data_IF_049279936827
#
_entry.id   IF_049279936827
#
_cell.length_a   1.000
_cell.length_b   1.000
_cell.length_c   1.000
_cell.angle_alpha   90.00
_cell.angle_beta   90.00
_cell.angle_gamma   90.00
#
_symmetry.space_group_name_H-M   'P 1'
#
loop_
_entity.id
_entity.type
_entity.pdbx_description
1 polymer ?
#
# COMPACT_ATOMS: atom_id res chain seq x y z
N UNK A 1 -27.35 -19.99 -6.42
CA UNK A 1 -26.68 -18.45 -7.23
C UNK A 1 -27.20 -17.17 -6.64
N UNK A 2 -28.44 -16.83 -6.89
CA UNK A 2 -29.07 -15.81 -6.66
C UNK A 2 -28.82 -14.97 -5.46
N UNK A 3 -28.13 -15.87 -3.89
CA UNK A 3 -28.39 -15.55 -2.61
C UNK A 3 -26.97 -14.91 -2.51
N UNK A 4 -26.01 -15.57 -3.46
CA UNK A 4 -24.26 -15.03 -3.41
C UNK A 4 -24.21 -14.21 -3.94
N UNK A 5 -24.81 -13.79 -5.06
CA UNK A 5 -24.90 -12.90 -5.94
C UNK A 5 -25.21 -11.51 -5.17
N UNK A 6 -26.39 -11.81 -4.05
CA UNK A 6 -26.84 -10.39 -3.59
C UNK A 6 -25.80 -10.63 -2.13
N UNK A 7 -25.51 -11.28 -1.97
CA UNK A 7 -24.48 -11.01 -0.91
C UNK A 7 -23.09 -10.22 -1.13
N UNK A 8 -22.74 -10.66 -2.55
CA UNK A 8 -21.26 -9.87 -3.18
C UNK A 8 -21.98 -8.63 -3.40
N UNK A 9 -23.03 -8.53 -3.86
CA UNK A 9 -23.15 -6.90 -4.05
C UNK A 9 -23.35 -6.08 -2.79
N UNK A 10 -24.02 -7.21 -1.48
CA UNK A 10 -24.32 -5.90 -1.01
C UNK A 10 -22.43 -5.62 0.44
N UNK A 11 -21.52 -6.55 0.26
CA UNK A 11 -20.60 -6.32 0.65
C UNK A 11 -19.92 -5.05 -0.78
N UNK A 12 -19.60 -5.05 -1.96
CA UNK A 12 -19.61 -4.45 -2.66
C UNK A 12 -19.87 -2.90 -2.07
N UNK A 13 -21.24 -2.76 -2.09
CA UNK A 13 -21.56 -1.30 -1.78
C UNK A 13 -21.12 -0.56 -0.51
N UNK A 14 -21.06 -1.99 0.23
CA UNK A 14 -19.91 -1.40 1.66
C UNK A 14 -18.77 -0.98 1.20
N UNK A 15 -18.20 -1.71 0.65
CA UNK A 15 -16.65 -1.11 -0.23
C UNK A 15 -16.68 0.35 -0.66
N UNK A 16 -17.63 0.05 -1.53
CA UNK A 16 -17.99 1.47 -2.43
C UNK A 16 -17.92 3.00 -1.20
N UNK A 17 -19.20 2.60 -0.47
CA UNK A 17 -19.11 3.28 0.59
C UNK A 17 -18.39 4.20 1.49
N UNK A 18 -16.93 2.70 1.80
CA UNK A 18 -16.22 3.02 2.77
C UNK A 18 -15.02 4.09 2.27
N UNK A 19 -14.67 3.60 0.17
CA UNK A 19 -13.86 4.21 -0.31
C UNK A 19 -14.19 5.73 -0.62
N UNK A 20 -15.57 5.63 -1.23
CA UNK A 20 -16.10 7.21 -0.88
C UNK A 20 -15.64 7.94 0.31
N UNK A 21 -15.98 7.76 1.39
CA UNK A 21 -15.54 7.91 2.95
C UNK A 21 -13.84 8.13 3.02
N UNK A 22 -13.09 7.66 2.59
CA UNK A 22 -11.47 7.30 2.48
C UNK A 22 -11.12 8.60 1.38
N UNK A 23 -12.11 8.72 -0.01
CA UNK A 23 -11.49 9.76 -0.69
C UNK A 23 -12.26 11.41 -0.05
N UNK A 24 -13.14 11.47 0.28
CA UNK A 24 -13.78 12.84 0.74
C UNK A 24 -12.92 13.06 1.91
N UNK A 25 -12.39 12.04 2.95
CA UNK A 25 -11.51 12.19 4.35
C UNK A 25 -10.31 12.96 3.47
N UNK A 26 -9.79 13.02 2.55
CA UNK A 26 -8.59 13.12 1.89
C UNK A 26 -8.23 14.04 0.80
N UNK A 27 -9.66 14.29 0.20
CA UNK A 27 -10.01 15.63 -0.62
C UNK A 27 -10.16 16.90 0.07
N UNK A 28 -10.14 17.43 1.27
CA UNK A 28 -10.33 18.35 2.09
C UNK A 28 -9.26 18.72 2.71
N UNK A 29 -8.20 18.05 2.62
CA UNK A 29 -6.96 18.13 2.81
C UNK A 29 -6.37 19.52 2.12
N UNK A 30 -6.68 20.53 2.38
CA UNK A 30 -5.82 21.93 1.89
C UNK A 30 -4.79 21.32 1.61
N UNK A 31 -3.77 21.66 0.70
CA UNK A 31 -2.06 22.12 0.51
C UNK A 31 -2.01 23.11 1.66
N UNK A 32 -1.62 22.94 3.23
CA UNK A 32 -1.92 23.98 3.96
C UNK A 32 -0.70 24.53 3.49
N UNK A 33 -0.77 26.17 4.19
CA UNK A 33 0.59 27.51 3.80
C UNK A 33 2.15 26.50 4.63
N UNK A 34 1.43 25.38 5.47
CA UNK A 34 3.13 24.60 5.83
C UNK A 34 3.52 23.68 4.57
N UNK A 35 2.71 23.18 3.85
CA UNK A 35 3.32 22.59 2.67
C UNK A 35 4.31 23.42 1.48
N UNK A 36 3.32 24.60 1.30
CA UNK A 36 4.04 25.76 0.70
C UNK A 36 5.55 26.32 1.00
N UNK A 37 5.48 26.33 2.93
CA UNK A 37 6.86 26.47 3.36
C UNK A 37 7.93 25.71 3.65
N UNK A 38 7.27 24.32 3.38
CA UNK A 38 8.42 22.99 3.15
C UNK A 38 8.95 22.92 2.01
N UNK A 39 7.89 23.42 0.79
CA UNK A 39 9.05 23.37 -0.41
C UNK A 39 9.62 24.62 -0.56
N UNK A 40 9.53 25.25 0.55
CA UNK A 40 11.14 26.49 0.27
C UNK A 40 11.99 26.47 0.93
N UNK A 41 11.65 25.26 1.97
CA UNK A 41 12.66 25.23 3.54
C UNK A 41 13.77 24.03 3.77
N UNK A 42 12.77 23.15 2.27
CA UNK A 42 13.65 21.53 2.12
C UNK A 42 14.93 22.20 1.23
N UNK A 43 15.91 21.89 1.40
CA UNK A 43 17.33 21.52 0.51
C UNK A 43 16.92 20.63 -0.48
N UNK A 44 17.10 21.27 -1.73
CA UNK A 44 16.95 20.38 -2.88
C UNK A 44 17.91 18.83 -2.65
N UNK A 45 19.07 18.96 -2.50
CA UNK A 45 19.67 18.36 -2.28
C UNK A 45 19.94 16.91 -1.16
N UNK A 46 18.54 17.15 -0.24
CA UNK A 46 18.14 16.29 0.72
C UNK A 46 17.23 15.45 0.26
N UNK A 47 16.19 16.03 -0.59
CA UNK A 47 15.05 16.03 -1.36
C UNK A 47 15.56 14.52 -2.62
N UNK A 48 16.73 15.11 -2.73
CA UNK A 48 16.66 14.21 -4.33
C UNK A 48 17.85 13.20 -3.93
N UNK A 49 18.51 13.38 -2.51
CA UNK A 49 19.17 11.95 -1.33
C UNK A 49 17.99 11.11 -1.41
N UNK A 50 16.99 11.39 -0.77
CA UNK A 50 16.14 10.56 -0.39
C UNK A 50 15.42 10.10 -1.47
N UNK A 51 15.26 10.84 -2.41
CA UNK A 51 14.44 10.33 -3.56
C UNK A 51 15.45 8.64 -3.90
N UNK A 52 16.54 9.64 -4.80
CA UNK A 52 17.82 8.33 -4.87
C UNK A 52 17.66 6.61 -3.70
N UNK A 53 17.57 7.06 -2.69
CA UNK A 53 17.77 6.24 -1.31
C UNK A 53 16.49 5.00 -1.72
N UNK A 54 15.39 6.27 -1.66
CA UNK A 54 13.91 5.34 -1.60
C UNK A 54 13.43 4.16 -3.19
N UNK A 55 14.37 4.98 -4.64
CA UNK A 55 14.42 4.61 -5.99
C UNK A 55 15.23 3.32 -5.74
N UNK A 56 16.39 3.32 -5.10
CA UNK A 56 17.42 2.36 -4.98
C UNK A 56 16.60 1.18 -4.65
N UNK A 57 15.80 1.30 -3.19
CA UNK A 57 15.10 0.50 -1.94
C UNK A 57 14.39 0.11 -3.10
N UNK A 58 13.35 0.52 -3.96
CA UNK A 58 12.64 -0.52 -4.56
C UNK A 58 12.96 -1.28 -5.93
N UNK A 59 14.01 -0.38 -5.85
CA UNK A 59 15.17 -1.17 -7.40
C UNK A 59 15.41 -2.78 -6.74
N UNK A 60 16.29 -2.57 -5.90
CA UNK A 60 16.18 -3.31 -4.82
C UNK A 60 15.72 -4.75 -4.33
N UNK A 61 14.63 -4.56 -4.06
CA UNK A 61 13.37 -5.17 -3.87
C UNK A 61 12.90 -6.02 -4.78
N UNK A 62 12.47 -5.52 -5.63
CA UNK A 62 11.79 -5.48 -7.04
C UNK A 62 12.77 -6.87 -7.73
N UNK A 63 14.07 -6.55 -7.65
CA UNK A 63 14.90 -6.68 -8.93
C UNK A 63 15.34 -8.15 -8.04
N UNK A 64 16.02 -8.05 -6.53
CA UNK A 64 16.60 -9.11 -5.73
C UNK A 64 16.24 -9.79 -4.29
N UNK A 65 15.20 -8.76 -3.63
CA UNK A 65 14.68 -8.56 -2.54
C UNK A 65 13.39 -9.84 -2.61
N UNK A 66 12.57 -9.75 -3.38
CA UNK A 66 11.89 -10.37 -3.37
C UNK A 66 11.97 -11.82 -2.63
N UNK A 67 12.45 -12.59 -3.01
CA UNK A 67 12.85 -13.90 -2.72
C UNK A 67 13.75 -13.65 -1.05
N UNK A 68 14.08 -12.47 -0.81
CA UNK A 68 14.10 -12.62 0.68
C UNK A 68 13.33 -11.93 1.73
N UNK A 69 12.38 -10.84 1.08
CA UNK A 69 10.79 -10.89 1.75
C UNK A 69 10.28 -12.03 1.67
N UNK A 70 10.02 -12.82 0.87
CA UNK A 70 9.63 -14.32 0.96
C UNK A 70 9.73 -15.24 1.83
N UNK A 71 11.02 -14.90 1.74
CA UNK A 71 11.61 -15.86 3.89
C UNK A 71 10.83 -15.14 4.89
N UNK A 72 10.19 -14.04 4.73
CA UNK A 72 9.72 -13.42 6.63
C UNK A 72 8.40 -14.22 6.12
N UNK A 73 7.33 -14.32 5.64
CA UNK A 73 6.41 -15.14 5.72
C UNK A 73 5.92 -16.49 5.01
N UNK A 74 4.94 -17.16 5.18
CA UNK A 74 4.79 -18.52 4.35
C UNK A 74 4.20 -18.35 3.42
N UNK A 75 4.69 -17.87 2.39
CA UNK A 75 3.68 -17.46 0.99
C UNK A 75 2.37 -18.91 0.33
N UNK A 76 3.18 -19.94 0.34
CA UNK A 76 2.31 -21.27 0.56
C UNK A 76 1.31 -21.16 1.35
N UNK A 77 1.43 -20.90 2.53
CA UNK A 77 0.50 -20.95 3.76
C UNK A 77 -0.72 -19.84 3.33
N UNK A 78 -0.56 -18.29 3.03
CA UNK A 78 -1.02 -17.60 2.84
C UNK A 78 -2.27 -18.06 1.40
N UNK A 79 -1.32 -18.76 0.06
CA UNK A 79 -2.09 -19.38 -0.67
C UNK A 79 -2.88 -20.47 -0.96
N UNK A 80 -2.48 -21.22 0.09
CA UNK A 80 -3.42 -22.66 0.13
C UNK A 80 -4.65 -22.08 1.72
N UNK A 81 -4.67 -21.22 2.20
CA UNK A 81 -5.77 -20.46 3.30
C UNK A 81 -6.52 -19.68 2.33
N UNK A 82 -6.37 -19.25 1.39
CA UNK A 82 -6.46 -18.25 0.26
C UNK A 82 -7.80 -19.23 -0.50
N UNK A 83 -7.43 -20.74 -0.99
CA UNK A 83 -7.96 -21.43 -1.40
C UNK A 83 -9.22 -22.33 -0.77
N UNK A 84 -9.09 -22.51 0.62
CA UNK A 84 -9.53 -22.56 1.32
C UNK A 84 -11.05 -21.70 1.70
N UNK A 85 -10.82 -20.79 1.89
CA UNK A 85 -11.06 -19.75 2.15
C UNK A 85 -12.43 -19.53 0.83
N UNK A 86 -11.98 -19.42 -0.29
CA UNK A 86 -12.53 -19.74 -1.49
C UNK A 86 -13.44 -20.52 -1.88
N UNK A 87 -13.36 -22.13 -1.79
CA UNK A 87 -14.08 -23.15 -1.41
C UNK A 87 -14.77 -22.78 0.02
N UNK A 88 -14.42 -22.74 1.00
CA UNK A 88 -15.44 -22.14 1.70
C UNK A 88 -16.68 -21.34 1.39
N UNK A 89 -16.37 -19.83 0.96
CA UNK A 89 -17.31 -19.22 0.61
C UNK A 89 -18.31 -19.49 -0.36
N UNK A 90 -17.46 -20.38 -1.79
CA UNK A 90 -18.40 -21.39 -2.73
C UNK A 90 -19.29 -22.39 -1.67
N UNK A 91 -19.33 -23.11 -0.41
CA UNK A 91 -19.76 -24.00 0.03
C UNK A 91 -20.89 -23.24 0.64
N UNK A 92 -20.52 -22.41 1.50
CA UNK A 92 -21.08 -21.94 2.87
C UNK A 92 -22.48 -20.78 2.41
N UNK A 93 -21.67 -20.16 1.15
CA UNK A 93 -22.63 -18.79 0.75
C UNK A 93 -22.94 -18.02 1.26
N UNK A 94 -22.26 -17.48 2.71
CA UNK A 94 -22.78 -16.79 3.36
C UNK A 94 -21.71 -15.82 3.71
N UNK A 95 -22.34 -14.23 4.41
CA UNK A 95 -21.61 -13.29 4.75
C UNK A 95 -19.92 -13.76 5.41
N UNK A 96 -19.96 -14.08 6.54
CA UNK A 96 -19.08 -14.66 7.02
C UNK A 96 -17.64 -15.04 6.66
N UNK A 97 -18.24 -16.07 5.23
CA UNK A 97 -17.10 -16.57 4.61
C UNK A 97 -16.49 -15.49 3.52
N UNK A 98 -17.21 -14.58 2.81
CA UNK A 98 -16.88 -13.48 2.46
C UNK A 98 -16.20 -12.66 3.16
N UNK A 99 -15.87 -12.45 4.30
CA UNK A 99 -15.59 -11.86 5.21
C UNK A 99 -14.04 -12.00 5.75
N UNK A 100 -14.14 -13.53 5.54
CA UNK A 100 -12.79 -14.28 5.99
C UNK A 100 -11.57 -13.56 5.24
N UNK A 101 -11.63 -13.25 3.90
CA UNK A 101 -10.52 -12.13 3.42
C UNK A 101 -10.15 -11.87 4.10
N UNK A 102 -10.64 -10.69 3.87
CA UNK A 102 -10.86 -8.86 4.46
C UNK A 102 -10.38 -9.53 6.10
N UNK A 103 -10.88 -10.57 6.70
CA UNK A 103 -10.39 -10.09 8.22
C UNK A 103 -8.98 -10.70 8.03
N UNK A 104 -8.44 -11.55 7.17
CA UNK A 104 -7.05 -12.21 7.54
C UNK A 104 -6.27 -11.25 6.70
N UNK A 105 -6.59 -10.38 5.54
CA UNK A 105 -5.83 -9.39 5.24
C UNK A 105 -5.70 -8.10 6.33
N UNK A 106 -6.70 -7.80 6.78
CA UNK A 106 -6.18 -6.86 8.05
C UNK A 106 -5.59 -7.19 9.55
N UNK A 107 -5.52 -8.74 8.93
CA UNK A 107 -4.41 -9.29 10.45
C UNK A 107 -2.82 -9.03 10.03
N UNK A 108 -3.01 -9.71 8.51
CA UNK A 108 -1.49 -9.36 8.44
C UNK A 108 -0.90 -7.74 8.43
N UNK A 109 -1.80 -7.13 7.70
CA UNK A 109 -1.31 -5.68 7.65
C UNK A 109 -1.05 -5.15 9.15
N UNK A 110 -1.87 -5.70 10.09
CA UNK A 110 -1.91 -5.50 11.53
C UNK A 110 -0.91 -5.68 12.29
N UNK A 111 -0.50 -6.70 11.91
CA UNK A 111 1.06 -7.64 12.79
C UNK A 111 2.52 -7.12 11.80
N UNK A 112 2.17 -6.83 10.49
CA UNK A 112 3.34 -5.86 10.09
C UNK A 112 3.55 -4.52 10.71
N UNK A 113 2.71 -3.95 10.55
CA UNK A 113 2.26 -2.47 11.37
C UNK A 113 3.31 -2.61 12.80
N UNK A 114 2.82 -3.15 13.83
CA UNK A 114 4.02 -3.92 15.15
C UNK A 114 4.96 -4.34 14.59
N UNK A 115 5.06 -5.03 14.20
CA UNK A 115 6.62 -5.19 13.30
C UNK A 115 7.42 -3.70 13.11
N UNK A 116 6.70 -3.18 12.48
CA UNK A 116 7.59 -1.93 10.99
C UNK A 116 7.74 -0.61 12.77
N UNK A 117 7.22 -1.10 13.85
CA UNK A 117 6.84 0.07 14.88
C UNK A 117 8.18 -0.53 15.82
N UNK A 118 8.58 -1.70 16.27
CA UNK A 118 9.19 -2.13 16.64
C UNK A 118 11.14 -1.86 16.15
N UNK A 119 10.53 -2.44 15.19
CA UNK A 119 12.10 -1.80 14.18
C UNK A 119 12.80 -0.97 14.23
N UNK A 120 11.46 0.62 14.08
CA UNK A 120 11.92 1.69 13.80
C UNK A 120 12.39 2.53 15.48
N UNK A 121 11.81 1.87 16.64
CA UNK A 121 12.97 2.15 17.90
C UNK A 121 14.18 1.74 17.82
N UNK A 122 14.14 0.42 17.32
CA UNK A 122 15.60 0.13 17.45
C UNK A 122 16.73 0.62 16.28
N UNK A 123 16.24 1.28 15.30
CA UNK A 123 17.03 1.81 14.35
C UNK A 123 16.73 3.34 14.40
N UNK A 124 16.03 3.90 14.48
CA UNK A 124 16.29 5.43 14.81
C UNK A 124 17.26 6.25 15.38
N UNK A 125 17.72 5.04 16.61
CA UNK A 125 18.91 5.23 17.85
C UNK A 125 20.11 5.95 16.66
N UNK A 126 20.06 5.24 15.24
CA UNK A 126 21.74 5.51 14.66
C UNK A 126 21.54 6.27 13.45
N UNK A 127 20.32 7.05 13.49
CA UNK A 127 20.33 8.41 12.30
C UNK A 127 19.73 7.28 11.34
N UNK A 128 19.33 8.39 9.65
CA UNK A 128 18.44 8.39 8.59
C UNK A 128 19.95 7.65 8.07
N UNK A 129 19.59 6.16 7.86
CA UNK A 129 20.60 5.66 6.63
C UNK A 129 19.81 5.30 5.73
N UNK A 130 20.44 5.19 4.32
CA UNK A 130 20.18 4.16 3.66
C UNK A 130 19.61 2.82 3.87
N UNK A 131 20.34 2.03 4.70
CA UNK A 131 20.13 0.63 5.41
C UNK A 131 18.00 0.38 5.97
N UNK A 132 17.86 1.54 6.85
CA UNK A 132 16.85 2.21 6.87
C UNK A 132 15.44 2.00 6.19
N UNK A 133 15.96 2.70 5.19
CA UNK A 133 14.51 3.15 4.21
C UNK A 133 14.46 1.62 3.23
N UNK A 134 15.63 0.56 3.23
CA UNK A 134 15.25 -0.60 2.70
C UNK A 134 15.03 -1.54 3.51
N UNK A 135 15.08 -1.33 4.34
CA UNK A 135 14.07 -2.22 5.90
C UNK A 135 12.64 -1.69 5.53
N UNK A 136 12.30 -0.52 5.88
CA UNK A 136 11.38 -0.01 5.71
C UNK A 136 10.03 0.00 4.26
N UNK A 137 11.12 0.35 3.37
CA UNK A 137 10.09 -0.21 2.04
C UNK A 137 10.03 -1.76 2.07
N UNK A 138 11.18 -3.02 2.61
CA UNK A 138 11.08 -4.12 2.64
C UNK A 138 9.64 -4.68 3.05
N UNK A 139 9.66 -3.91 4.43
CA UNK A 139 8.63 -4.08 5.66
C UNK A 139 6.79 -3.65 4.71
N UNK A 140 6.77 -2.34 4.24
CA UNK A 140 5.96 -2.02 3.71
C UNK A 140 5.37 -2.86 2.30
N UNK A 141 6.43 -3.73 1.14
CA UNK A 141 6.16 -3.89 0.10
C UNK A 141 5.60 -5.86 0.82
N UNK A 142 6.18 -6.10 1.83
CA UNK A 142 6.03 -7.71 2.44
C UNK A 142 4.64 -7.30 2.67
N UNK A 143 4.49 -6.43 3.17
CA UNK A 143 2.76 -5.99 4.00
C UNK A 143 1.53 -5.60 2.80
N UNK A 144 1.78 -5.40 1.84
CA UNK A 144 1.37 -5.16 0.47
C UNK A 144 1.21 -6.83 -0.45
N UNK A 145 2.08 -7.26 -0.35
CA UNK A 145 2.20 -9.30 -0.52
C UNK A 145 1.39 -9.89 -0.11
N UNK A 146 1.47 -9.75 1.26
CA UNK A 146 0.88 -10.81 2.04
C UNK A 146 -1.10 -10.07 2.12
N UNK A 147 -1.10 -9.13 2.06
CA UNK A 147 -2.76 -8.32 0.97
C UNK A 147 -3.48 -9.14 -0.06
N UNK A 148 -2.06 -8.83 -1.25
CA UNK A 148 -2.78 -9.57 -2.50
C UNK A 148 -2.95 -10.99 -2.40
N UNK A 149 -1.88 -11.93 -1.59
CA UNK A 149 -2.08 -13.57 -1.07
C UNK A 149 -3.12 -13.83 -0.85
N UNK A 150 -3.95 -12.66 0.47
CA UNK A 150 -4.80 -13.27 1.26
C UNK A 150 -6.02 -12.78 0.11
N UNK A 151 -5.69 -11.94 -1.20
CA UNK A 151 -6.77 -12.25 -1.77
C UNK A 151 -7.02 -12.78 -3.40
N UNK A 152 -5.79 -13.68 -3.53
CA UNK A 152 -5.64 -14.57 -4.34
C UNK A 152 -4.56 -13.90 -5.76
N UNK A 153 -4.48 -13.05 -5.66
CA UNK A 153 -3.23 -11.84 -6.13
C UNK A 153 -1.96 -12.10 -6.02
N UNK A 154 -1.15 -12.96 -7.53
CA UNK A 154 0.29 -12.73 -7.02
C UNK A 154 1.15 -11.54 -7.49
N UNK A 155 2.19 -10.77 -7.08
CA UNK A 155 2.46 -9.67 -7.08
C UNK A 155 3.99 -10.15 -7.97
N UNK A 156 4.35 -10.77 -8.76
CA UNK A 156 5.40 -10.86 -9.19
C UNK A 156 5.69 -10.15 -11.20
N UNK A 157 4.24 -10.38 -11.33
CA UNK A 157 4.20 -9.40 -12.83
C UNK A 157 4.62 -7.97 -12.47
N UNK A 158 4.66 -7.51 -13.77
CA UNK A 158 5.09 -6.03 -14.22
C UNK A 158 3.95 -5.51 -13.48
N UNK A 159 3.12 -6.02 -14.06
CA UNK A 159 1.06 -4.68 -14.31
C UNK A 159 0.73 -5.08 -12.67
N UNK A 160 1.50 -6.16 -11.63
CA UNK A 160 0.94 -6.52 -10.73
C UNK A 160 2.18 -5.26 -9.74
N UNK A 161 3.52 -5.12 -9.97
CA UNK A 161 4.28 -3.91 -9.60
C UNK A 161 3.74 -3.09 -9.63
N UNK A 162 3.26 -2.35 -10.96
CA UNK A 162 2.67 -1.17 -11.32
C UNK A 162 1.82 -0.55 -10.37
N UNK A 163 0.63 -2.21 -10.05
CA UNK A 163 -0.46 -1.80 -9.73
C UNK A 163 0.04 -1.06 -7.84
N UNK A 164 0.80 -2.09 -7.29
CA UNK A 164 1.43 -1.82 -5.81
C UNK A 164 2.33 -0.60 -5.92
N UNK A 165 2.75 0.48 -6.54
CA UNK A 165 3.49 1.55 -6.95
C UNK A 165 2.81 2.21 -6.92
N UNK A 166 1.44 2.21 -7.55
CA UNK A 166 0.12 3.08 -7.71
C UNK A 166 -0.54 2.98 -6.18
N UNK A 167 -0.86 1.60 -5.35
CA UNK A 167 -0.93 1.65 -4.25
C UNK A 167 -0.83 2.71 -3.45
N UNK A 168 0.99 2.63 -3.05
CA UNK A 168 1.31 3.01 -2.25
C UNK A 168 1.34 5.12 -2.72
N UNK A 169 2.02 5.25 -3.71
CA UNK A 169 1.21 6.84 -3.96
C UNK A 169 0.06 7.16 -3.88
N UNK A 170 -0.89 6.26 -4.28
CA UNK A 170 -2.79 7.06 -3.71
C UNK A 170 -2.60 7.02 -2.24
N UNK A 171 -1.79 6.11 -1.51
CA UNK A 171 -2.02 5.84 -0.06
C UNK A 171 -1.62 7.15 0.38
N UNK A 172 -0.57 7.93 -0.07
CA UNK A 172 0.22 9.27 0.38
C UNK A 172 -0.45 10.62 -0.36
N UNK A 173 -1.14 10.65 -1.14
CA UNK A 173 -1.71 11.26 -2.08
C UNK A 173 -2.93 11.83 -1.40
N UNK A 174 -3.29 13.53 -2.18
CA UNK A 174 -4.19 13.90 -1.29
C UNK A 174 -4.63 14.90 -2.47
N UNK A 175 -6.23 15.35 -2.50
CA UNK A 175 -6.39 15.94 -2.84
C UNK A 175 -6.71 15.56 -4.52
N UNK A 176 -6.86 16.38 -5.27
CA UNK A 176 -6.94 15.67 -7.21
C UNK A 176 -6.08 14.97 -7.40
N UNK A 177 -4.72 14.65 -6.95
CA UNK A 177 -3.59 13.59 -7.41
C UNK A 177 -4.12 12.23 -6.81
N UNK A 178 -4.97 12.51 -5.38
CA UNK A 178 -5.12 10.97 -5.46
C UNK A 178 -6.68 10.97 -5.82
N UNK A 179 -7.23 11.26 -6.25
CA UNK A 179 -8.88 11.25 -7.19
C UNK A 179 -7.73 10.73 -8.64
N UNK A 180 -7.18 11.38 -9.02
CA UNK A 180 -6.75 10.87 -10.33
C UNK A 180 -5.73 9.04 -10.28
N UNK A 181 -5.15 9.18 -9.44
CA UNK A 181 -4.45 7.87 -8.96
C UNK A 181 -5.41 6.65 -8.79
N UNK A 182 -6.54 7.00 -8.09
CA UNK A 182 -7.62 6.38 -7.49
C UNK A 182 -8.86 5.66 -8.84
N UNK A 183 -8.66 6.85 -10.01
CA UNK A 183 -9.34 6.74 -11.23
C UNK A 183 -8.70 5.66 -11.97
N UNK A 184 -7.56 5.60 -12.31
CA UNK A 184 -6.32 4.86 -12.72
C UNK A 184 -6.28 3.69 -12.06
N UNK A 185 -6.09 3.25 -10.88
CA UNK A 185 -6.18 2.18 -10.02
C UNK A 185 -7.49 1.44 -10.57
N UNK A 186 -8.69 2.18 -10.50
CA UNK A 186 -10.01 1.44 -10.43
C UNK A 186 -10.31 1.12 -12.09
N UNK A 187 -10.07 1.64 -12.91
CA UNK A 187 -9.82 1.36 -14.69
C UNK A 187 -9.10 0.27 -14.70
N UNK A 188 -7.78 -0.44 -14.29
CA UNK A 188 -6.99 -1.17 -14.16
C UNK A 188 -8.06 -1.92 -13.72
N UNK A 189 -8.89 -2.16 -12.24
CA UNK A 189 -9.49 -3.46 -11.56
C UNK A 189 -10.69 -3.67 -12.46
N UNK A 190 -10.64 -2.90 -13.36
CA UNK A 190 -12.06 -2.77 -14.23
C UNK A 190 -11.66 -3.75 -15.32
N UNK A 191 -11.15 -3.21 -16.10
CA UNK A 191 -10.03 -3.37 -17.40
C UNK A 191 -9.40 -4.51 -17.36
N UNK A 192 -8.47 -4.75 -16.40
CA UNK A 192 -7.41 -5.47 -16.44
C UNK A 192 -5.94 -4.51 -17.16
N UNK A 193 -5.89 -3.48 -17.56
CA UNK A 193 -4.75 -2.75 -17.80
C UNK A 193 -4.74 -1.66 -17.61
N UNK A 194 -3.77 -0.50 -17.94
CA UNK A 194 -3.84 0.71 -18.16
C UNK A 194 -3.90 1.43 -18.70
N UNK A 195 -4.16 1.00 -19.83
CA UNK A 195 -4.60 1.70 -21.17
C UNK A 195 -3.24 2.27 -21.73
N UNK A 196 -2.06 1.63 -21.09
CA UNK A 196 -0.67 2.94 -21.22
C UNK A 196 0.72 1.94 -21.25
N UNK A 197 1.77 1.95 -21.96
CA UNK A 197 2.43 1.07 -21.91
C UNK A 197 3.43 1.63 -20.35
N UNK A 198 3.33 0.04 -19.64
CA UNK A 198 3.93 0.24 -17.80
C UNK A 198 5.18 0.87 -18.39
N UNK A 199 5.83 1.59 -17.45
CA UNK A 199 7.60 2.08 -17.31
C UNK A 199 7.67 1.70 -15.57
N UNK A 200 7.95 0.74 -15.23
CA UNK A 200 8.51 0.03 -14.01
C UNK A 200 9.35 1.25 -13.59
N UNK A 201 10.36 1.70 -14.07
CA UNK A 201 11.80 2.97 -13.66
C UNK A 201 11.11 4.23 -13.10
N UNK A 202 10.02 4.47 -14.01
CA UNK A 202 9.29 5.98 -13.72
C UNK A 202 8.56 5.30 -12.94
N UNK A 203 7.80 4.74 -12.44
CA UNK A 203 6.76 4.70 -11.65
C UNK A 203 7.35 4.08 -10.02
N UNK A 204 8.88 3.85 -10.05
CA UNK A 204 9.39 3.41 -8.87
C UNK A 204 10.26 5.29 -8.46
N UNK A 205 10.86 6.00 -9.74
CA UNK A 205 10.86 7.12 -9.02
C UNK A 205 9.91 8.05 -9.04
N UNK A 206 8.69 7.92 -9.29
CA UNK A 206 7.23 8.80 -8.89
C UNK A 206 7.21 8.68 -7.35
N UNK A 207 7.38 6.91 -6.67
CA UNK A 207 6.77 6.27 -5.54
C UNK A 207 7.95 7.08 -4.77
N UNK A 208 8.82 6.97 -5.29
CA UNK A 208 10.39 7.44 -3.94
C UNK A 208 9.83 8.53 -3.90
N UNK A 209 10.00 9.94 -4.70
CA UNK A 209 9.54 11.23 -4.58
C UNK A 209 8.28 11.53 -3.69
N UNK A 210 7.24 10.69 -4.06
CA UNK A 210 6.35 10.50 -3.20
C UNK A 210 6.25 10.36 -1.70
N UNK A 211 7.13 9.15 -1.34
CA UNK A 211 7.28 8.88 0.16
C UNK A 211 8.25 10.09 1.08
N UNK A 212 9.67 10.17 -0.31
CA UNK A 212 10.47 10.72 0.22
C UNK A 212 9.90 12.73 1.30
N UNK A 213 8.81 13.23 0.21
CA UNK A 213 8.36 14.28 0.63
C UNK A 213 7.19 14.02 1.38
N UNK A 214 6.72 12.97 2.09
CA UNK A 214 6.01 12.75 3.29
C UNK A 214 6.79 12.56 4.32
N UNK A 215 8.09 11.69 4.29
CA UNK A 215 9.26 11.33 5.09
C UNK A 215 9.21 13.01 5.81
N UNK A 216 9.77 13.98 4.72
CA UNK A 216 10.27 14.81 4.92
C UNK A 216 9.57 16.46 5.91
N UNK A 217 7.82 16.41 5.24
CA UNK A 217 6.90 16.86 5.92
C UNK A 217 6.38 16.49 7.16
N UNK A 218 6.88 15.21 7.64
CA UNK A 218 6.37 14.86 8.72
C UNK A 218 7.39 14.52 9.85
N UNK A 219 8.64 15.07 9.25
CA UNK A 219 10.00 15.54 10.26
C UNK A 219 10.01 17.30 10.32
N UNK A 220 9.42 17.88 9.57
CA UNK A 220 9.65 19.50 9.56
C UNK A 220 8.51 19.84 10.56
N UNK A 221 7.23 19.13 10.81
CA UNK A 221 6.12 19.65 11.51
C UNK A 221 6.23 19.15 12.84
N UNK A 222 7.32 18.37 13.07
CA UNK A 222 7.83 18.01 14.66
C UNK A 222 8.76 18.84 15.33
N UNK A 223 9.53 19.81 14.60
CA UNK A 223 10.71 20.66 14.89
C UNK A 223 11.91 20.00 15.40
N UNK A 224 11.90 18.69 14.41
CA UNK A 224 12.78 17.66 14.97
C UNK A 224 13.84 18.27 13.49
N UNK A 225 15.39 17.94 14.63
CA UNK A 225 16.58 17.94 13.59
C UNK A 225 16.25 16.83 12.20
N UNK A 226 16.56 17.17 11.22
CA UNK A 226 16.42 16.06 10.47
C UNK A 226 17.30 14.81 10.32
N UNK A 227 18.56 14.99 11.50
CA UNK A 227 19.58 14.68 11.59
C UNK A 227 19.30 13.44 13.00
N UNK A 228 18.48 12.37 12.96
CA UNK A 228 18.80 11.55 14.04
C UNK A 228 17.56 10.89 14.90
N UNK A 229 16.70 11.33 15.44
CA UNK A 229 15.64 11.09 16.10
C UNK A 229 14.19 10.37 15.23
N UNK A 230 13.32 9.26 16.14
CA UNK A 230 11.71 9.31 15.82
C UNK A 230 11.54 8.28 14.82
N UNK A 231 12.59 7.96 14.19
CA UNK A 231 12.01 6.91 12.78
C UNK A 231 10.51 6.08 12.51
N UNK A 232 10.74 5.60 13.95
CA UNK A 232 9.78 4.55 13.88
C UNK A 232 7.78 5.07 14.42
N UNK A 233 8.04 6.06 14.48
CA UNK A 233 6.23 6.44 15.05
C UNK A 233 5.98 6.87 13.76
N UNK A 234 6.70 7.36 12.83
CA UNK A 234 6.41 8.18 11.81
C UNK A 234 5.89 6.94 9.96
N UNK A 235 6.88 5.99 10.26
CA UNK A 235 6.99 4.47 9.85
C UNK A 235 5.59 3.73 9.99
N UNK A 236 5.05 3.66 11.36
CA UNK A 236 3.97 3.07 11.88
C UNK A 236 2.46 3.88 10.98
N UNK A 237 2.28 5.12 10.66
CA UNK A 237 1.58 6.01 10.62
C UNK A 237 1.39 5.86 8.71
N UNK A 238 2.13 5.70 7.67
CA UNK A 238 2.31 5.28 6.67
C UNK A 238 2.22 4.16 5.93
N UNK A 239 3.14 3.25 7.37
CA UNK A 239 2.44 1.75 7.07
C UNK A 239 1.14 1.57 6.96
N UNK A 240 0.49 2.07 7.95
CA UNK A 240 -1.01 2.13 8.02
C UNK A 240 -1.98 2.58 7.27
N UNK A 241 -1.66 3.76 6.78
CA UNK A 241 -2.32 4.35 5.42
C UNK A 241 -2.04 3.08 4.22
N UNK A 242 -0.72 3.05 4.06
CA UNK A 242 -0.35 2.38 2.61
C UNK A 242 -1.28 0.32 2.88
N UNK A 243 -1.37 -0.02 4.10
CA UNK A 243 -2.43 -1.01 4.07
C UNK A 243 -3.70 -0.68 3.95
N UNK A 244 -4.18 0.36 4.71
CA UNK A 244 -5.50 0.59 4.84
C UNK A 244 -5.77 0.91 3.08
N UNK A 245 -5.10 1.14 2.54
CA UNK A 245 -5.21 2.05 0.81
C UNK A 245 -5.38 0.78 -0.06
N UNK A 246 -3.99 0.00 0.02
CA UNK A 246 -3.73 -1.51 -0.30
C UNK A 246 -4.74 -2.36 0.08
N UNK A 247 -5.71 -2.64 1.21
CA UNK A 247 -6.57 -3.71 1.83
C UNK A 247 -8.14 -3.34 0.81
N UNK A 248 -8.08 -2.43 0.97
CA UNK A 248 -9.61 -1.36 0.03
C UNK A 248 -9.33 -2.13 -1.74
N UNK A 249 -7.73 -1.61 -1.89
CA UNK A 249 -8.33 -1.76 -3.27
C UNK A 249 -8.20 -3.35 -3.82
N UNK A 250 -7.26 -4.29 -3.47
CA UNK A 250 -7.42 -5.48 -3.47
C UNK A 250 -9.09 -6.17 -3.35
N UNK A 251 -9.09 -5.36 -2.12
CA UNK A 251 -10.72 -6.27 -1.76
C UNK A 251 -11.63 -5.14 -2.64
N UNK A 252 -11.39 -4.78 -3.55
CA UNK A 252 -12.00 -3.92 -4.96
C UNK A 252 -11.74 -5.07 -6.15
N UNK A 253 -11.05 -5.44 -6.53
CA UNK A 253 -10.46 -5.96 -7.05
C UNK A 253 -10.93 -7.50 -7.16
N UNK A 254 -10.88 -8.24 -5.75
CA UNK A 254 -11.75 -9.20 -5.50
C UNK A 254 -13.27 -9.46 -5.48
N UNK A 255 -13.92 -8.39 -5.39
CA UNK A 255 -15.13 -7.99 -5.57
C UNK A 255 -15.43 -7.92 -6.87
N UNK A 256 -14.91 -7.31 -7.65
CA UNK A 256 -14.95 -7.26 -8.94
C UNK A 256 -15.00 -8.35 -9.80
N UNK A 257 -13.65 -9.34 -9.59
CA UNK A 257 -13.62 -10.71 -10.20
C UNK A 257 -14.78 -11.89 -9.70
N UNK A 258 -15.04 -11.30 -8.59
CA UNK A 258 -16.55 -12.21 -8.19
C UNK A 258 -18.29 -12.13 -8.78
N UNK A 259 -17.86 -10.86 -9.15
CA UNK A 259 -19.34 -9.87 -10.09
C UNK A 259 -19.52 -10.26 -11.44
N UNK A 260 -17.92 -10.46 -12.26
CA UNK A 260 -17.80 -10.70 -13.24
C UNK A 260 -18.02 -12.17 -13.75
N UNK A 261 -17.02 -13.09 -12.45
CA UNK A 261 -17.69 -14.59 -12.72
C UNK A 261 -19.22 -15.31 -12.74
N UNK A 262 -20.09 -15.43 -14.07
CA UNK A 262 -21.26 -15.78 -13.59
C UNK A 262 -21.54 -17.05 -13.96
#
# INVERSE_FOLDING_TARGET
MKEKQSLIKKEWLKLVKEERAYLKKRMDKKDSKLNQLLEKKVPEKLQGTLDAAFSKAFFVVFEKGTGVIEKTYKKEELQKTYQINEYAADVRKNRKSLQAFSKRAAGSGNRNLLLSGVSGVGLGILGVGIPDIVLFTGLMLRSIYEIALNYGFDYQSEEEKEFILYLIRGALSYGKELQEINEELNSFIENGDYGKKINIKESIDATAGCLSKELLYMKFLQGIPIVGAAGGAYDAIYMKQVVKYAEMKYRRRFYTGKRKSK
#
